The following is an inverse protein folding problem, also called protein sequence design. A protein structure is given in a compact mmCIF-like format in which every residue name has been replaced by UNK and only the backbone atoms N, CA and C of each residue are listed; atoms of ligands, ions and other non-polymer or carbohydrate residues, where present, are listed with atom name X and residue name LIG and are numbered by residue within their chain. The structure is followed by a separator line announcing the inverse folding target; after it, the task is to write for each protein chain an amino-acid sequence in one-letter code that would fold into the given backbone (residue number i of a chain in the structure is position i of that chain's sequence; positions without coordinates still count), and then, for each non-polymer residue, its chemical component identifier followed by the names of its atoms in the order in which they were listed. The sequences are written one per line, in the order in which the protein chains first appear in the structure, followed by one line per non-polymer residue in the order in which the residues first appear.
data_IF_683177347880
#
_entry.id   IF_683177347880
#
_cell.length_a   1.000
_cell.length_b   1.000
_cell.length_c   1.000
_cell.angle_alpha   90.00
_cell.angle_beta   90.00
_cell.angle_gamma   90.00
#
_symmetry.space_group_name_H-M   'P 1'
#
loop_
_entity.id
_entity.type
_entity.pdbx_description
1 polymer ?
#
# COMPACT_ATOMS: atom_id res chain seq x y z
N UNK A 1 -41.64 52.10 -32.47
CA UNK A 1 -40.33 52.42 -31.56
C UNK A 1 -40.57 51.37 -30.62
N UNK A 2 -39.34 50.30 -30.95
CA UNK A 2 -39.38 49.42 -30.04
C UNK A 2 -38.67 49.45 -29.41
N UNK A 3 -37.61 49.61 -28.12
CA UNK A 3 -36.86 49.69 -27.20
C UNK A 3 -36.04 48.67 -26.66
N UNK A 4 -35.28 47.90 -27.22
CA UNK A 4 -35.04 46.78 -26.14
C UNK A 4 -33.97 46.86 -25.53
N UNK A 5 -34.53 47.12 -23.95
CA UNK A 5 -33.96 47.20 -22.50
C UNK A 5 -32.62 45.33 -22.66
N UNK A 6 -31.04 45.40 -23.02
CA UNK A 6 -30.63 44.40 -22.81
C UNK A 6 -30.29 44.32 -21.44
N UNK A 7 -30.61 43.82 -20.70
CA UNK A 7 -30.09 43.35 -19.06
C UNK A 7 -29.11 42.66 -19.37
N UNK A 8 -27.68 43.14 -19.11
CA UNK A 8 -26.41 42.74 -18.63
C UNK A 8 -26.52 41.63 -17.46
N UNK A 9 -26.65 40.75 -17.35
CA UNK A 9 -26.11 39.63 -16.63
C UNK A 9 -25.02 39.57 -16.17
N UNK A 10 -24.52 40.33 -14.83
CA UNK A 10 -23.16 40.29 -14.44
C UNK A 10 -22.90 38.89 -14.04
N UNK A 11 -22.39 38.30 -14.90
CA UNK A 11 -21.87 36.90 -14.01
C UNK A 11 -21.02 37.05 -13.16
N UNK A 12 -21.29 36.65 -12.10
CA UNK A 12 -20.65 36.97 -10.33
C UNK A 12 -19.55 35.43 -10.89
N UNK A 13 -18.17 35.42 -11.52
CA UNK A 13 -17.66 34.28 -11.10
C UNK A 13 -17.20 34.66 -9.45
N UNK A 14 -17.76 33.59 -9.11
CA UNK A 14 -17.00 32.95 -8.09
C UNK A 14 -15.94 32.47 -8.07
N UNK A 15 -15.26 32.41 -7.11
CA UNK A 15 -13.69 32.13 -7.29
C UNK A 15 -14.28 30.61 -6.57
N UNK A 16 -14.61 29.72 -6.89
CA UNK A 16 -14.21 28.00 -6.13
C UNK A 16 -13.13 28.18 -5.71
N UNK A 17 -12.90 28.37 -4.71
CA UNK A 17 -11.57 28.00 -3.41
C UNK A 17 -12.09 27.13 -3.23
N UNK A 18 -11.58 25.67 -3.99
CA UNK A 18 -10.94 24.68 -3.98
C UNK A 18 -10.67 24.29 -2.20
N UNK A 19 -11.13 23.98 -1.30
CA UNK A 19 -11.18 23.61 -0.03
C UNK A 19 -10.35 22.79 -0.14
N UNK A 20 -8.67 23.18 -0.21
CA UNK A 20 -7.85 21.41 0.33
C UNK A 20 -8.36 20.98 1.63
N UNK A 21 -8.76 19.99 1.65
CA UNK A 21 -8.90 19.10 2.71
C UNK A 21 -8.29 19.20 3.83
N UNK A 22 -8.08 19.38 4.99
CA UNK A 22 -7.52 19.68 6.13
C UNK A 22 -5.94 18.67 6.25
N UNK A 23 -6.00 17.46 5.63
CA UNK A 23 -5.37 16.51 5.47
C UNK A 23 -4.25 16.51 4.31
N UNK A 24 -4.66 17.36 3.45
CA UNK A 24 -4.18 17.55 2.11
C UNK A 24 -2.60 18.38 2.86
N UNK A 25 -1.73 17.47 1.83
CA UNK A 25 -0.08 17.85 2.10
C UNK A 25 0.96 17.35 1.97
N UNK A 26 2.06 17.28 2.01
CA UNK A 26 3.56 16.38 2.58
C UNK A 26 3.83 16.21 4.10
N UNK A 27 3.58 15.29 4.59
CA UNK A 27 4.23 14.70 5.60
C UNK A 27 5.18 13.75 5.70
N UNK A 28 5.89 13.44 6.82
CA UNK A 28 6.87 12.74 7.00
C UNK A 28 6.71 11.79 8.15
N UNK A 29 8.17 10.49 8.16
CA UNK A 29 7.63 10.00 9.71
C UNK A 29 8.71 10.42 10.44
N UNK A 30 8.53 10.19 11.38
CA UNK A 30 9.23 10.56 12.99
C UNK A 30 10.95 10.85 12.92
N UNK A 31 11.92 10.67 11.67
CA UNK A 31 13.00 10.41 11.76
C UNK A 31 13.52 10.89 10.59
N UNK A 32 12.28 11.73 9.40
CA UNK A 32 12.45 12.59 8.77
C UNK A 32 12.76 11.88 7.11
N UNK A 33 12.98 10.56 7.17
CA UNK A 33 13.61 9.87 6.30
C UNK A 33 12.59 9.52 5.09
N UNK A 34 11.69 9.43 5.39
CA UNK A 34 10.83 9.08 4.40
C UNK A 34 9.30 10.11 4.43
N UNK A 35 9.08 10.58 3.01
CA UNK A 35 8.10 11.50 2.92
C UNK A 35 6.50 10.73 2.57
N UNK A 36 5.35 11.27 2.53
CA UNK A 36 4.02 11.23 1.90
C UNK A 36 3.52 12.33 1.48
N UNK A 37 2.54 12.05 0.53
CA UNK A 37 2.05 13.14 0.16
C UNK A 37 0.45 12.52 0.17
N UNK A 38 -0.37 13.25 1.09
CA UNK A 38 -1.53 13.32 1.66
C UNK A 38 -2.48 13.77 0.41
N UNK A 39 -3.19 13.36 -0.60
CA UNK A 39 -3.50 14.01 -1.87
C UNK A 39 -5.20 13.91 -1.76
N UNK A 40 -5.93 14.89 -1.88
CA UNK A 40 -7.17 14.60 -2.33
C UNK A 40 -8.14 14.49 -3.21
N UNK A 41 -8.40 13.33 -3.69
CA UNK A 41 -8.93 12.90 -5.25
C UNK A 41 -10.35 12.29 -4.94
N UNK A 42 -11.59 13.16 -5.59
CA UNK A 42 -12.66 12.33 -5.72
C UNK A 42 -13.45 12.62 -4.30
N UNK A 43 -13.52 12.95 -3.54
CA UNK A 43 -13.60 13.05 -2.14
C UNK A 43 -13.04 12.21 -1.11
N UNK A 44 -11.76 11.28 -1.18
CA UNK A 44 -11.14 10.40 -0.73
C UNK A 44 -9.69 10.79 -0.82
N UNK A 45 -9.01 11.12 0.82
CA UNK A 45 -7.92 11.31 0.68
C UNK A 45 -6.77 10.00 0.40
N UNK A 46 -6.12 10.26 -0.42
CA UNK A 46 -5.28 9.04 -0.76
C UNK A 46 -3.87 9.32 -0.31
N UNK A 47 -2.98 7.93 -0.16
CA UNK A 47 -1.54 8.00 0.19
C UNK A 47 -1.26 6.82 -0.43
N UNK A 48 0.20 6.61 -0.61
CA UNK A 48 0.95 5.11 -0.96
C UNK A 48 2.35 5.53 -0.79
N UNK A 49 2.76 3.93 -0.27
CA UNK A 49 3.85 3.90 0.26
C UNK A 49 4.20 2.19 -0.26
N UNK A 50 5.79 2.13 0.12
CA UNK A 50 6.53 0.71 0.08
C UNK A 50 6.86 0.87 1.23
N UNK A 51 7.77 -1.09 1.14
CA UNK A 51 8.34 -1.52 2.26
C UNK A 51 9.17 -2.45 1.70
N UNK A 52 10.52 -2.78 1.78
CA UNK A 52 11.15 -4.08 1.12
C UNK A 52 11.49 -4.91 1.87
N UNK A 53 11.84 -6.26 1.49
CA UNK A 53 12.16 -7.37 2.23
C UNK A 53 13.39 -7.49 2.16
N UNK A 54 14.53 -8.13 2.75
CA UNK A 54 16.09 -7.72 2.50
C UNK A 54 16.31 -8.50 1.60
N UNK A 55 15.69 -9.18 0.61
CA UNK A 55 15.87 -9.44 -0.78
C UNK A 55 15.35 -8.56 -1.98
N UNK A 56 15.06 -7.49 -1.61
CA UNK A 56 14.29 -6.35 -2.71
C UNK A 56 13.14 -6.40 -2.90
N UNK A 57 12.19 -7.65 -2.89
CA UNK A 57 11.29 -7.54 -2.98
C UNK A 57 9.97 -6.55 -2.32
N UNK A 58 9.13 -5.59 -3.04
CA UNK A 58 8.63 -4.91 -2.28
C UNK A 58 6.95 -4.97 -2.10
N UNK A 59 6.80 -4.69 -0.79
CA UNK A 59 5.29 -4.59 -0.43
C UNK A 59 4.86 -3.25 -0.36
N UNK A 60 4.12 -2.80 -1.73
CA UNK A 60 2.91 -1.71 -1.69
C UNK A 60 2.04 -1.39 -1.02
N UNK A 61 2.20 -0.61 -0.18
CA UNK A 61 0.69 0.12 0.39
C UNK A 61 0.09 1.21 -0.24
N UNK A 62 -1.43 0.95 -0.42
CA UNK A 62 -2.38 1.91 -0.83
C UNK A 62 -3.37 2.45 0.49
N UNK A 63 -3.84 3.83 0.46
CA UNK A 63 -4.33 3.82 1.39
C UNK A 63 -5.52 5.28 0.70
N UNK A 64 -6.79 4.95 1.32
CA UNK A 64 -8.21 5.43 0.79
C UNK A 64 -8.69 5.93 2.06
N UNK A 65 -9.23 6.98 2.61
CA UNK A 65 -9.85 7.47 3.41
C UNK A 65 -11.17 8.22 2.72
N UNK A 66 -12.55 8.10 2.75
CA UNK A 66 -13.61 8.61 2.19
C UNK A 66 -13.65 9.66 3.02
N UNK A 67 -13.90 11.27 2.33
CA UNK A 67 -14.11 12.36 3.40
C UNK A 67 -16.01 12.12 3.06
N UNK A 68 -16.56 12.62 4.31
CA UNK A 68 -17.80 13.04 3.80
C UNK A 68 -18.59 14.01 2.88
N UNK A 69 -19.37 13.49 1.74
CA UNK A 69 -19.78 14.33 1.16
C UNK A 69 -20.46 15.94 1.22
N UNK A 70 -20.98 15.73 3.26
CA UNK A 70 -21.82 16.85 3.06
C UNK A 70 -21.44 17.36 4.38
N UNK A 71 -20.14 17.60 4.89
CA UNK A 71 -19.26 18.32 6.10
C UNK A 71 -17.84 18.34 5.63
N UNK A 72 -17.37 18.98 6.60
CA UNK A 72 -15.82 19.38 6.29
C UNK A 72 -15.40 18.79 7.72
N UNK A 73 -14.30 18.28 7.40
CA UNK A 73 -13.67 16.99 8.30
C UNK A 73 -12.99 18.10 8.99
N UNK A 74 -13.17 17.88 10.61
CA UNK A 74 -12.54 18.70 11.90
C UNK A 74 -11.05 18.05 12.25
N UNK A 75 -10.65 18.77 12.82
CA UNK A 75 -9.16 18.64 13.94
C UNK A 75 -10.23 17.63 14.60
N UNK A 76 -9.69 16.34 14.98
CA UNK A 76 -9.52 15.51 16.28
C UNK A 76 -10.64 13.85 15.82
N UNK A 77 -11.23 14.28 14.82
CA UNK A 77 -12.09 13.75 13.69
C UNK A 77 -11.38 12.68 13.17
N UNK A 78 -12.66 11.12 13.03
CA UNK A 78 -12.16 10.10 12.53
C UNK A 78 -12.32 9.92 11.82
N UNK A 79 -12.21 9.76 10.10
CA UNK A 79 -12.05 9.68 8.49
C UNK A 79 -11.68 7.71 8.90
N UNK A 80 -13.26 7.46 8.45
CA UNK A 80 -12.78 5.46 8.04
C UNK A 80 -12.09 5.58 6.41
N UNK A 81 -11.55 4.63 6.49
CA UNK A 81 -10.96 4.16 4.73
C UNK A 81 -10.65 2.57 4.92
N UNK A 82 -9.40 2.23 3.94
CA UNK A 82 -8.94 1.20 3.66
C UNK A 82 -8.00 1.23 3.71
N UNK A 83 -6.95 0.38 3.34
CA UNK A 83 -5.86 -0.06 3.54
C UNK A 83 -5.45 -1.38 1.98
N UNK A 84 -5.38 -1.52 1.39
CA UNK A 84 -4.75 -2.36 0.53
C UNK A 84 -2.88 -2.40 0.39
N UNK A 85 -3.02 -3.71 0.62
CA UNK A 85 -1.18 -3.83 0.63
C UNK A 85 -0.87 -5.04 -0.95
N UNK A 86 0.03 -4.99 -1.47
CA UNK A 86 0.33 -6.02 -2.60
C UNK A 86 1.86 -6.04 -2.33
N UNK A 87 1.81 -7.39 -1.65
CA UNK A 87 3.09 -8.50 -1.44
C UNK A 87 3.75 -9.04 -3.05
N UNK A 88 4.86 -8.55 -3.19
CA UNK A 88 5.38 -9.42 -4.37
C UNK A 88 5.79 -10.42 -4.67
N UNK A 89 6.52 -10.57 -3.04
CA UNK A 89 7.27 -12.00 -2.67
C UNK A 89 6.40 -12.93 -2.66
N UNK A 90 5.21 -12.59 -1.66
CA UNK A 90 4.33 -14.10 -1.92
C UNK A 90 2.99 -14.00 -2.29
N UNK A 91 2.95 -12.89 -3.48
CA UNK A 91 2.33 -12.83 -4.22
C UNK A 91 0.50 -12.45 -4.22
N UNK A 92 0.78 -11.80 -2.86
CA UNK A 92 -0.75 -12.04 -1.53
C UNK A 92 -1.23 -10.18 -1.74
N UNK A 93 -2.13 -10.21 -1.95
CA UNK A 93 -3.38 -8.99 -1.59
C UNK A 93 -4.09 -9.21 -0.83
N UNK A 94 -4.09 -8.22 0.16
CA UNK A 94 -4.25 -7.87 1.30
C UNK A 94 -5.55 -6.23 1.16
N UNK A 95 -6.84 -6.58 1.97
CA UNK A 95 -7.75 -4.98 1.99
C UNK A 95 -7.94 -5.15 3.27
N UNK A 96 -7.87 -4.64 3.87
CA UNK A 96 -7.88 -4.44 5.56
C UNK A 96 -8.58 -2.78 5.52
N UNK A 97 -9.52 -2.91 7.29
CA UNK A 97 -10.11 -1.49 7.51
C UNK A 97 -9.19 -0.71 7.57
N UNK A 98 -8.80 0.79 7.44
CA UNK A 98 -8.11 2.07 8.14
C UNK A 98 -8.76 3.05 8.43
N UNK A 99 -8.23 3.63 9.42
CA UNK A 99 -8.72 4.69 10.29
C UNK A 99 -7.74 5.78 9.90
N UNK A 100 -8.32 7.57 9.96
CA UNK A 100 -7.14 8.93 9.59
C UNK A 100 -7.74 9.47 10.44
N UNK A 101 -7.03 10.33 11.25
CA UNK A 101 -7.32 11.29 12.53
C UNK A 101 -6.07 12.58 12.37
N UNK A 102 -6.52 13.73 12.07
CA UNK A 102 -5.46 15.32 11.94
C UNK A 102 -5.92 15.12 13.85
N UNK A 103 -4.70 15.31 14.36
CA UNK A 103 -4.21 15.74 15.59
C UNK A 103 -4.04 17.21 15.66
N UNK A 104 -4.62 17.75 17.23
CA UNK A 104 -4.35 19.14 17.29
C UNK A 104 -3.22 19.83 16.94
N UNK A 105 -2.01 19.23 17.32
CA UNK A 105 -0.90 19.59 16.48
C UNK A 105 -0.63 19.79 15.13
N UNK A 106 -1.33 19.23 14.06
CA UNK A 106 -0.93 19.34 12.80
C UNK A 106 -0.36 17.32 12.31
N UNK A 107 -0.49 16.94 13.41
CA UNK A 107 -0.08 15.46 12.94
C UNK A 107 -0.98 14.58 12.46
N UNK A 108 -0.79 13.69 11.54
CA UNK A 108 -2.22 12.94 11.01
C UNK A 108 -1.52 11.67 11.72
N UNK A 109 -2.56 10.83 12.28
CA UNK A 109 -2.32 9.58 12.78
C UNK A 109 -3.38 8.73 11.38
N UNK A 110 -2.96 7.27 11.31
CA UNK A 110 -3.45 6.08 10.19
C UNK A 110 -3.51 5.00 11.17
N UNK A 111 -4.20 4.56 11.45
CA UNK A 111 -4.78 3.33 12.60
C UNK A 111 -4.77 2.14 11.33
N UNK A 112 -4.24 1.14 11.39
CA UNK A 112 -4.46 -0.33 10.34
C UNK A 112 -3.80 -1.36 10.85
N UNK A 113 -4.84 -2.60 10.26
CA UNK A 113 -3.98 -3.62 10.86
C UNK A 113 -2.66 -3.85 10.45
N UNK A 114 -1.66 -4.09 10.85
CA UNK A 114 -0.76 -5.25 9.90
C UNK A 114 -0.59 -6.46 10.78
N UNK A 115 -1.07 -6.81 9.00
CA UNK A 115 -0.77 -8.84 9.16
C UNK A 115 0.63 -9.29 9.39
N UNK A 116 0.42 -10.54 9.63
CA UNK A 116 1.71 -11.34 10.11
C UNK A 116 0.63 -12.58 9.20
N UNK A 117 1.59 -13.36 7.67
CA UNK A 117 1.12 -13.86 7.34
C UNK A 117 2.43 -15.01 6.25
N UNK A 118 1.27 -16.24 5.80
CA UNK A 118 2.71 -17.21 5.12
C UNK A 118 1.72 -17.26 3.75
N UNK A 119 2.56 -18.24 2.80
CA UNK A 119 2.50 -18.82 1.80
C UNK A 119 2.01 -20.52 2.06
N UNK A 120 0.38 -20.49 2.09
CA UNK A 120 0.54 -22.36 2.39
C UNK A 120 0.45 -22.80 0.93
N UNK A 121 1.30 -23.53 0.47
CA UNK A 121 1.69 -24.48 -0.59
C UNK A 121 0.81 -25.89 -0.55
N UNK A 122 0.02 -26.18 -1.42
CA UNK A 122 -0.71 -27.57 -1.18
C UNK A 122 -0.35 -28.40 -2.67
N UNK A 123 0.92 -29.59 -2.56
CA UNK A 123 1.27 -30.37 -3.26
C UNK A 123 1.13 -31.42 -3.18
N UNK A 124 0.67 -32.20 -4.85
CA UNK A 124 0.78 -33.78 -4.52
C UNK A 124 1.91 -33.86 -5.16
N UNK A 125 2.88 -35.60 -4.92
CA UNK A 125 2.96 -35.98 -5.72
C UNK A 125 2.85 -36.36 -6.83
N UNK A 126 3.43 -36.03 -7.80
CA UNK A 126 3.16 -36.20 -9.38
C UNK A 126 3.77 -37.48 -10.02
N UNK A 127 3.04 -38.38 -9.87
CA UNK A 127 3.67 -39.92 -9.91
C UNK A 127 3.60 -40.23 -11.49
N UNK A 128 4.22 -39.00 -12.28
CA UNK A 128 4.07 -39.10 -14.24
C UNK A 128 5.34 -37.77 -14.24
N UNK A 129 6.48 -38.33 -15.25
CA UNK A 129 7.13 -37.61 -15.69
C UNK A 129 8.85 -37.79 -15.49
N UNK A 130 8.77 -38.69 -16.35
CA UNK A 130 10.40 -38.99 -16.85
C UNK A 130 10.99 -37.44 -17.42
N UNK A 131 12.19 -36.78 -17.02
CA UNK A 131 12.40 -35.66 -18.12
C UNK A 131 13.26 -36.32 -19.28
N UNK A 132 13.00 -35.71 -20.38
CA UNK A 132 13.55 -35.76 -21.51
C UNK A 132 15.03 -34.85 -21.63
N UNK A 133 16.60 -35.47 -21.14
CA UNK A 133 17.40 -34.66 -21.40
C UNK A 133 17.64 -35.15 -22.89
N UNK A 134 17.69 -34.41 -24.01
CA UNK A 134 18.56 -34.90 -25.16
C UNK A 134 19.78 -33.59 -25.36
N UNK A 135 20.91 -34.92 -25.41
CA UNK A 135 22.38 -34.29 -25.48
C UNK A 135 22.91 -34.24 -26.85
N UNK A 136 23.11 -33.28 -27.73
CA UNK A 136 23.46 -33.25 -29.23
C UNK A 136 24.32 -33.20 -28.93
N UNK A 137 25.15 -34.11 -29.23
CA UNK A 137 26.83 -34.08 -29.48
C UNK A 137 27.34 -34.70 -30.63
N UNK A 138 28.72 -34.14 -31.05
CA UNK A 138 29.10 -34.39 -32.72
C UNK A 138 30.27 -34.89 -32.00
N UNK A 139 29.66 -36.60 -33.16
CA UNK A 139 30.90 -37.16 -32.76
C UNK A 139 31.74 -37.93 -34.36
N UNK A 140 32.20 -36.36 -34.62
CA UNK A 140 33.03 -36.47 -35.89
C UNK A 140 32.30 -37.04 -37.05
N UNK A 141 31.65 -37.85 -37.07
CA UNK A 141 30.86 -38.03 -38.16
C UNK A 141 28.98 -37.76 -38.66
N UNK A 142 28.62 -37.29 -37.40
CA UNK A 142 27.41 -36.81 -37.09
C UNK A 142 26.71 -35.91 -36.01
N UNK A 143 25.56 -36.01 -35.70
CA UNK A 143 24.99 -35.74 -34.51
C UNK A 143 24.53 -36.92 -33.86
N UNK A 144 24.81 -37.20 -33.02
CA UNK A 144 24.36 -38.37 -32.11
C UNK A 144 23.55 -38.22 -30.72
N UNK A 145 22.39 -38.90 -30.87
CA UNK A 145 21.30 -38.52 -29.47
C UNK A 145 21.99 -39.74 -28.41
N UNK A 146 22.18 -39.57 -27.40
CA UNK A 146 22.41 -40.06 -26.24
C UNK A 146 21.36 -40.28 -24.83
N UNK A 147 20.33 -40.62 -25.08
CA UNK A 147 19.63 -41.06 -23.78
C UNK A 147 20.15 -41.64 -22.25
N UNK A 148 19.52 -41.03 -21.32
CA UNK A 148 19.76 -41.48 -20.24
C UNK A 148 18.79 -41.38 -19.29
N UNK A 149 18.06 -42.14 -18.61
CA UNK A 149 16.62 -42.16 -17.45
C UNK A 149 17.54 -42.37 -15.96
N UNK A 150 16.93 -41.41 -15.39
CA UNK A 150 16.66 -41.27 -13.95
C UNK A 150 15.77 -40.92 -13.38
N UNK A 151 14.88 -41.54 -12.59
CA UNK A 151 13.61 -40.60 -11.68
C UNK A 151 13.99 -39.42 -11.00
N UNK A 152 13.36 -38.23 -11.21
CA UNK A 152 13.55 -37.26 -10.66
C UNK A 152 11.51 -37.11 -10.12
N UNK A 153 11.70 -37.08 -8.65
CA UNK A 153 10.33 -36.72 -7.75
C UNK A 153 10.26 -35.64 -8.25
N UNK A 154 8.87 -35.05 -9.11
CA UNK A 154 7.83 -34.20 -9.18
C UNK A 154 6.96 -34.03 -8.26
N UNK A 155 6.76 -32.46 -7.76
CA UNK A 155 5.63 -32.09 -7.00
C UNK A 155 4.75 -31.15 -7.56
N UNK A 156 3.58 -31.33 -8.04
CA UNK A 156 2.68 -30.52 -8.66
C UNK A 156 2.05 -29.95 -7.42
N UNK A 157 2.21 -28.81 -7.68
CA UNK A 157 1.16 -27.22 -6.62
C UNK A 157 -0.04 -27.29 -7.55
N UNK A 158 -1.10 -27.96 -6.48
CA UNK A 158 -2.38 -27.42 -6.48
C UNK A 158 -2.89 -26.47 -6.18
N UNK A 159 -2.40 -25.88 -4.83
CA UNK A 159 -3.05 -24.50 -4.23
C UNK A 159 -1.99 -23.80 -4.30
N UNK A 160 -1.91 -22.41 -3.94
CA UNK A 160 -1.13 -21.52 -3.24
C UNK A 160 -2.38 -20.88 -2.37
N UNK A 161 -1.76 -20.80 -1.18
CA UNK A 161 -3.07 -19.44 -0.33
C UNK A 161 -2.13 -18.75 0.25
N UNK A 162 -2.60 -17.41 0.63
CA UNK A 162 -2.21 -16.56 1.66
C UNK A 162 -3.07 -16.43 2.96
N UNK A 163 -2.53 -17.35 3.59
CA UNK A 163 -2.65 -17.35 5.22
C UNK A 163 -2.44 -15.72 5.91
N UNK A 164 -3.19 -15.42 6.46
CA UNK A 164 -3.17 -14.68 7.57
C UNK A 164 -3.16 -15.38 8.98
N UNK A 165 -2.01 -14.81 9.67
CA UNK A 165 -1.28 -16.19 11.22
C UNK A 165 -2.08 -14.74 11.87
N UNK A 166 -1.97 -13.44 12.14
CA UNK A 166 -2.09 -12.54 12.95
C UNK A 166 -2.59 -11.09 12.67
N UNK A 167 -3.62 -10.29 13.22
CA UNK A 167 -3.63 -9.31 12.72
C UNK A 167 -3.04 -8.32 14.08
N UNK A 168 -2.34 -7.07 13.94
CA UNK A 168 -1.90 -6.47 14.74
C UNK A 168 -1.91 -5.02 14.57
N UNK A 169 -2.68 -4.54 15.44
CA UNK A 169 -3.43 -3.24 15.18
C UNK A 169 -1.99 -1.97 16.04
N UNK A 170 -1.86 -1.35 14.60
CA UNK A 170 -0.67 -0.31 14.31
C UNK A 170 -1.40 1.06 14.16
N UNK A 171 -0.51 2.14 14.77
CA UNK A 171 -0.75 3.35 14.60
C UNK A 171 0.50 4.29 13.87
N UNK A 172 0.27 4.84 12.57
CA UNK A 172 1.42 5.45 12.33
C UNK A 172 1.39 6.71 11.94
N UNK A 173 2.44 7.13 13.01
CA UNK A 173 2.17 8.97 13.13
C UNK A 173 2.94 9.92 11.83
N UNK A 174 2.19 10.32 10.82
CA UNK A 174 2.41 11.58 10.09
C UNK A 174 2.60 12.50 10.37
N UNK A 175 3.99 13.36 10.44
CA UNK A 175 4.05 14.57 10.67
C UNK A 175 4.45 15.76 9.58
N UNK A 176 3.54 17.06 10.10
CA UNK A 176 4.05 17.84 8.51
C UNK A 176 5.50 18.24 7.90
N UNK A 177 5.97 18.44 6.64
CA UNK A 177 7.26 18.55 6.44
C UNK A 177 7.01 20.07 7.01
N UNK A 178 8.26 20.15 7.42
CA UNK A 178 9.15 21.84 7.98
C UNK A 178 8.85 22.01 9.51
N UNK A 179 7.56 21.29 9.73
CA UNK A 179 7.54 21.33 11.59
C UNK A 179 8.72 20.20 12.34
N UNK A 180 9.46 20.30 12.83
CA UNK A 180 10.13 19.12 13.71
C UNK A 180 9.21 18.65 14.60
N UNK A 181 9.21 17.57 14.85
CA UNK A 181 8.35 16.94 15.66
C UNK A 181 8.74 16.88 17.02
N UNK A 182 8.16 17.94 18.23
CA UNK A 182 8.59 18.20 19.60
C UNK A 182 9.35 16.91 20.24
N UNK A 183 10.71 17.12 20.71
CA UNK A 183 11.38 15.74 20.94
C UNK A 183 10.51 15.35 22.33
N UNK A 184 10.58 13.97 22.00
CA UNK A 184 9.38 13.52 23.41
C UNK A 184 10.21 13.43 24.46
N UNK A 185 9.49 14.27 25.57
CA UNK A 185 10.44 14.05 27.19
C UNK A 185 11.28 12.78 27.42
N UNK A 186 12.08 13.09 27.91
CA UNK A 186 13.06 11.66 28.24
C UNK A 186 12.01 10.78 29.14
N UNK A 187 12.35 9.71 28.69
CA UNK A 187 11.81 8.59 29.92
C UNK A 187 12.00 8.88 30.99
N UNK A 188 11.11 8.67 32.14
CA UNK A 188 11.59 9.22 33.48
C UNK A 188 12.35 7.70 33.58
N UNK A 189 13.86 8.14 34.61
CA UNK A 189 15.10 7.41 34.46
C UNK A 189 14.00 6.16 35.32
N UNK A 190 14.09 4.76 34.97
CA UNK A 190 13.96 3.88 36.08
C UNK A 190 14.54 3.53 36.76
N UNK A 191 14.67 4.03 38.20
CA UNK A 191 15.38 3.85 39.40
C UNK A 191 15.27 2.45 39.61
N UNK A 192 16.72 1.43 39.40
CA UNK A 192 16.58 0.46 40.04
C UNK A 192 16.41 0.16 41.95
#
# INVERSE_FOLDING_TARGET
MKKHLCAFVAAVILPVLAHASIFEGTYQNQNGTYQADLIEFNSSITLNTASFYANGAPINWFFEFRLPKNHEVKVGETVEGRVRSVDSYYGCVFDEPAKMKMEANGNVKIHFPLLTYHLETRSVRETVGHWYQKRIDWTGWGWVVTKYNFPIERYKVISTECVVVQRNNTTNILYPVGQFPPIPPPAPAVSK
#
